data_IF_173896990270
#
_entry.id   IF_173896990270
#
_cell.length_a   1.000
_cell.length_b   1.000
_cell.length_c   1.000
_cell.angle_alpha   90.00
_cell.angle_beta   90.00
_cell.angle_gamma   90.00
#
_symmetry.space_group_name_H-M   'P 1'
#
loop_
_entity.id
_entity.type
_entity.pdbx_description
1 polymer ?
#
# COMPACT_ATOMS: atom_id res chain seq x y z
N UNK A 1 -27.75 -9.01 11.79
CA UNK A 1 -26.28 -7.98 12.42
C UNK A 1 -24.77 -8.88 12.09
N UNK A 2 -23.90 -8.74 11.80
CA UNK A 2 -22.98 -9.42 11.74
C UNK A 2 -22.42 -9.55 13.20
N UNK A 3 -21.12 -10.73 13.56
CA UNK A 3 -20.89 -11.29 14.13
C UNK A 3 -19.69 -10.18 14.59
N UNK A 4 -19.51 -9.62 15.99
CA UNK A 4 -18.62 -9.21 16.57
C UNK A 4 -17.15 -9.69 16.38
N UNK A 5 -16.89 -10.98 16.42
CA UNK A 5 -15.57 -11.54 16.39
C UNK A 5 -14.80 -11.27 15.03
N UNK A 6 -16.23 -11.43 14.01
CA UNK A 6 -15.56 -11.58 12.43
C UNK A 6 -15.46 -9.63 12.19
N UNK A 7 -15.79 -8.87 12.54
CA UNK A 7 -15.48 -7.69 13.15
C UNK A 7 -14.66 -7.29 13.17
N UNK A 8 -14.37 -7.49 14.74
CA UNK A 8 -12.66 -7.49 15.29
C UNK A 8 -11.72 -8.18 14.76
N UNK A 9 -11.45 -9.48 14.10
CA UNK A 9 -10.55 -9.81 12.78
C UNK A 9 -10.49 -9.01 12.03
N UNK A 10 -11.49 -8.43 11.30
CA UNK A 10 -11.40 -7.41 10.35
C UNK A 10 -10.52 -5.94 10.43
N UNK A 11 -11.10 -5.78 11.84
CA UNK A 11 -9.98 -4.32 12.48
C UNK A 11 -8.61 -4.88 12.49
N UNK A 12 -8.56 -6.00 13.72
CA UNK A 12 -6.96 -6.13 13.32
C UNK A 12 -6.22 -6.18 12.60
N UNK A 13 -6.37 -7.24 11.63
CA UNK A 13 -5.91 -7.18 10.17
C UNK A 13 -5.82 -5.99 9.79
N UNK A 14 -5.98 -5.08 9.55
CA UNK A 14 -6.18 -3.25 9.21
C UNK A 14 -4.96 -2.83 10.05
N UNK A 15 -4.70 -2.87 11.32
CA UNK A 15 -4.17 -2.40 12.43
C UNK A 15 -2.50 -3.37 12.19
N UNK A 16 -2.84 -4.24 12.09
CA UNK A 16 -1.50 -4.83 12.05
C UNK A 16 -0.76 -4.72 10.53
N UNK A 17 -1.38 -4.34 9.48
CA UNK A 17 -0.99 -4.21 8.17
C UNK A 17 -0.50 -2.59 8.13
N UNK A 18 -0.82 -1.54 9.15
CA UNK A 18 -0.66 -0.51 9.54
C UNK A 18 0.88 -0.01 10.50
N UNK A 19 0.57 -1.23 10.90
CA UNK A 19 1.57 -1.10 12.32
C UNK A 19 2.90 -1.79 11.75
N UNK A 20 2.64 -2.33 11.12
CA UNK A 20 4.07 -3.74 11.03
C UNK A 20 4.20 -4.06 9.53
N UNK A 21 5.92 -4.09 8.91
CA UNK A 21 6.25 -4.53 7.53
C UNK A 21 7.17 -3.46 7.01
N UNK A 22 7.40 -3.86 5.84
CA UNK A 22 8.10 -2.38 5.04
C UNK A 22 7.28 -1.08 5.25
N UNK A 23 8.00 -0.07 5.38
CA UNK A 23 7.28 1.52 5.42
C UNK A 23 6.96 1.41 6.97
N UNK A 24 6.40 0.79 7.84
CA UNK A 24 6.60 0.85 8.92
C UNK A 24 8.03 1.57 9.57
N UNK A 25 8.27 2.92 9.81
CA UNK A 25 9.92 3.29 10.10
C UNK A 25 9.41 5.08 10.54
N UNK A 26 10.03 5.37 11.35
CA UNK A 26 10.12 7.06 12.42
C UNK A 26 11.44 7.39 11.49
N UNK A 27 11.00 8.90 10.98
CA UNK A 27 11.00 9.92 9.86
C UNK A 27 11.73 10.45 11.11
N UNK A 28 13.52 10.93 10.56
CA UNK A 28 13.77 11.95 11.62
C UNK A 28 12.75 13.45 11.85
N UNK A 29 12.46 13.43 13.15
CA UNK A 29 12.19 14.84 13.98
C UNK A 29 12.76 15.50 14.13
N UNK A 30 12.73 17.31 14.12
CA UNK A 30 13.51 17.77 15.43
C UNK A 30 14.08 16.97 16.09
N UNK A 31 13.83 16.79 17.11
CA UNK A 31 14.47 15.96 18.15
C UNK A 31 15.70 14.79 18.18
N UNK A 32 15.23 14.00 16.48
CA UNK A 32 16.19 13.16 16.31
C UNK A 32 17.07 13.28 14.98
N UNK A 33 16.97 14.70 14.46
CA UNK A 33 17.67 15.34 13.33
C UNK A 33 18.76 15.38 13.55
N UNK A 34 19.85 14.68 12.57
CA UNK A 34 21.33 15.13 12.81
C UNK A 34 21.62 15.74 11.65
N UNK A 35 22.97 16.55 11.42
CA UNK A 35 23.54 16.88 10.54
C UNK A 35 23.46 16.01 9.05
N UNK A 36 23.64 14.80 9.69
CA UNK A 36 23.43 13.74 7.93
C UNK A 36 21.76 13.43 7.66
N UNK A 37 20.86 13.44 8.76
CA UNK A 37 19.63 13.24 8.31
C UNK A 37 18.81 14.37 9.21
N UNK A 38 18.89 15.05 8.43
CA UNK A 38 18.19 16.72 8.74
C UNK A 38 16.28 16.23 8.99
N UNK A 39 15.36 17.20 9.60
CA UNK A 39 14.25 17.09 10.01
C UNK A 39 13.34 17.06 8.79
N UNK A 40 12.47 15.66 8.71
CA UNK A 40 11.95 16.05 7.75
C UNK A 40 10.28 16.96 7.76
N UNK A 41 9.74 17.29 7.20
CA UNK A 41 8.95 18.15 7.48
C UNK A 41 7.62 18.12 6.70
N UNK A 42 7.89 17.27 5.22
CA UNK A 42 6.37 16.86 4.58
C UNK A 42 6.97 16.34 3.79
N UNK A 43 5.68 15.29 3.18
CA UNK A 43 5.96 14.65 1.59
C UNK A 43 4.76 14.37 0.88
N UNK A 44 5.60 14.82 -0.54
CA UNK A 44 4.09 15.14 -1.84
C UNK A 44 4.31 13.97 -2.40
N UNK A 45 3.62 13.01 -2.95
CA UNK A 45 3.38 11.70 -3.97
C UNK A 45 2.35 11.93 -4.94
N UNK A 46 3.27 12.43 -6.28
CA UNK A 46 2.29 12.40 -7.32
C UNK A 46 2.41 11.10 -8.53
N UNK A 47 1.38 10.83 -9.16
CA UNK A 47 1.44 9.31 -10.17
C UNK A 47 0.18 9.69 -10.58
N UNK A 48 0.20 8.79 -11.79
CA UNK A 48 -1.18 8.76 -12.83
C UNK A 48 -2.03 7.36 -12.09
N UNK A 49 -3.30 7.56 -12.64
CA UNK A 49 -4.14 6.78 -11.77
C UNK A 49 -4.30 5.27 -12.30
N UNK A 50 -4.08 5.45 -13.61
CA UNK A 50 -3.26 4.28 -14.54
C UNK A 50 -2.07 3.83 -14.12
N UNK A 51 -2.37 2.68 -14.68
CA UNK A 51 -0.89 1.67 -13.79
C UNK A 51 0.43 1.69 -14.89
N UNK A 52 -0.18 1.67 -16.50
CA UNK A 52 0.23 2.32 -17.38
C UNK A 52 1.59 2.94 -17.27
N UNK A 53 2.69 2.71 -18.18
CA UNK A 53 4.13 3.71 -18.18
C UNK A 53 5.05 3.94 -16.97
N UNK A 54 5.20 2.42 -16.06
CA UNK A 54 6.19 2.70 -14.32
C UNK A 54 5.04 3.10 -13.74
N UNK A 55 3.87 3.47 -13.60
CA UNK A 55 2.87 4.14 -12.05
C UNK A 55 2.86 3.33 -11.52
N UNK A 56 2.90 1.67 -11.68
CA UNK A 56 2.35 0.96 -10.83
C UNK A 56 3.22 0.59 -9.22
N UNK A 57 4.63 1.11 -9.47
CA UNK A 57 5.46 1.26 -8.03
C UNK A 57 4.72 2.11 -7.12
N UNK A 58 4.59 3.32 -7.60
CA UNK A 58 3.99 4.93 -7.24
C UNK A 58 2.65 4.50 -6.28
N UNK A 59 1.73 3.62 -7.14
CA UNK A 59 0.45 3.42 -6.10
C UNK A 59 0.86 2.00 -5.47
N UNK A 60 1.61 1.46 -5.07
CA UNK A 60 1.64 0.08 -4.25
C UNK A 60 2.65 1.10 -2.95
N UNK A 61 3.48 1.84 -3.14
CA UNK A 61 3.95 2.62 -2.31
C UNK A 61 3.60 3.33 -1.50
N UNK A 62 2.26 3.84 -1.88
CA UNK A 62 0.99 4.81 -1.35
C UNK A 62 -0.14 3.41 -0.44
N UNK A 63 -0.47 2.83 -0.88
CA UNK A 63 -0.92 1.81 -0.19
C UNK A 63 -0.66 1.12 0.52
N UNK A 64 0.92 1.13 0.20
CA UNK A 64 1.55 -0.40 1.53
C UNK A 64 2.48 0.64 2.73
N UNK A 65 3.14 1.44 1.91
CA UNK A 65 3.87 1.93 2.94
C UNK A 65 3.63 3.85 3.31
N UNK A 66 3.03 4.21 2.70
CA UNK A 66 2.73 5.94 3.03
C UNK A 66 1.86 5.48 4.33
N UNK A 67 1.16 4.95 4.28
CA UNK A 67 -0.03 4.24 5.65
C UNK A 67 0.67 4.33 7.04
N UNK A 68 1.43 3.09 6.99
CA UNK A 68 2.40 2.96 8.11
C UNK A 68 3.06 4.25 8.31
N UNK A 69 3.84 4.63 7.06
CA UNK A 69 4.47 6.07 7.77
C UNK A 69 3.77 6.84 8.40
N UNK A 70 2.98 7.36 8.18
CA UNK A 70 2.11 8.19 8.48
C UNK A 70 1.05 7.71 9.78
N UNK A 71 1.21 6.37 10.63
CA UNK A 71 1.15 5.91 11.66
C UNK A 71 1.90 6.16 12.26
N UNK A 72 3.26 6.09 12.01
CA UNK A 72 4.24 6.06 13.10
C UNK A 72 4.70 7.73 13.33
N UNK A 73 4.48 8.10 12.33
CA UNK A 73 4.82 10.08 11.93
C UNK A 73 3.29 11.25 12.12
N UNK A 74 2.68 10.87 13.16
CA UNK A 74 1.42 11.63 12.51
C UNK A 74 1.45 13.23 12.60
N UNK A 75 2.48 13.81 13.10
CA UNK A 75 2.99 14.95 12.53
C UNK A 75 3.59 15.66 11.46
N UNK A 76 3.59 14.69 10.46
CA UNK A 76 4.41 14.87 9.23
C UNK A 76 3.09 15.37 8.08
N UNK A 77 2.73 15.80 7.50
CA UNK A 77 1.89 15.90 6.28
C UNK A 77 2.42 15.53 5.06
N UNK A 78 1.50 14.17 5.45
CA UNK A 78 1.34 13.41 4.16
C UNK A 78 0.58 13.60 2.24
N UNK A 79 0.84 14.02 1.57
CA UNK A 79 0.08 14.36 0.77
C UNK A 79 0.17 13.55 -0.84
N UNK A 80 -0.87 13.44 -1.41
CA UNK A 80 -1.02 12.25 -3.17
C UNK A 80 -1.89 12.85 -3.81
N UNK A 81 -1.03 13.01 -5.03
CA UNK A 81 -1.72 13.70 -5.84
C UNK A 81 -1.68 12.46 -7.40
N UNK A 82 -2.97 12.11 -7.59
CA UNK A 82 -3.18 11.21 -8.35
C UNK A 82 -3.91 12.07 -9.69
N UNK A 83 -2.64 11.74 -10.73
CA UNK A 83 -3.09 12.95 -12.58
C UNK A 83 -3.61 11.89 -13.30
N UNK A 84 -4.31 12.68 -14.77
CA UNK A 84 -4.92 12.10 -15.24
C UNK A 84 -3.82 11.60 -16.55
N UNK A 85 -2.88 12.17 -16.46
CA UNK A 85 -1.62 12.74 -17.33
C UNK A 85 -1.11 11.25 -17.04
N UNK A 86 -0.74 10.29 -18.10
CA UNK A 86 -0.15 9.34 -18.09
C UNK A 86 1.48 9.36 -18.44
N UNK A 87 1.88 10.42 -18.66
CA UNK A 87 2.75 10.83 -19.11
C UNK A 87 3.81 11.28 -18.14
N UNK A 88 3.00 12.01 -17.21
CA UNK A 88 3.51 13.29 -16.78
C UNK A 88 4.29 12.21 -15.59
N UNK A 89 4.72 12.76 -14.50
CA UNK A 89 5.91 12.31 -13.72
C UNK A 89 4.76 11.02 -12.52
N UNK A 90 6.26 9.92 -12.19
CA UNK A 90 6.06 9.44 -10.66
C UNK A 90 6.92 9.49 -9.43
N UNK A 91 6.61 10.71 -9.06
CA UNK A 91 7.53 11.60 -8.42
C UNK A 91 6.76 11.29 -6.60
N UNK A 92 8.12 11.41 -5.84
CA UNK A 92 7.64 11.34 -4.40
C UNK A 92 8.96 12.96 -4.40
N UNK A 93 8.51 13.77 -3.80
CA UNK A 93 8.75 15.15 -3.16
C UNK A 93 9.04 15.06 -1.74
N UNK A 94 10.12 14.49 -1.07
CA UNK A 94 10.53 14.87 0.46
C UNK A 94 11.19 16.33 0.69
N UNK A 95 10.69 16.69 1.97
CA UNK A 95 10.84 18.47 2.27
C UNK A 95 11.76 17.78 3.87
N UNK A 96 12.89 18.72 3.63
CA UNK A 96 13.68 19.02 4.63
C UNK A 96 13.56 20.08 5.02
N UNK A 97 13.51 20.22 6.48
CA UNK A 97 14.22 21.25 7.26
C UNK A 97 15.65 22.06 6.96
N UNK A 98 15.90 23.39 6.55
CA UNK A 98 16.97 24.14 6.22
C UNK A 98 17.94 23.16 5.18
N UNK A 99 18.27 21.99 5.41
CA UNK A 99 18.85 21.12 4.33
C UNK A 99 18.63 19.88 3.97
N UNK A 100 19.13 19.26 2.98
CA UNK A 100 18.74 18.17 1.96
C UNK A 100 20.07 17.18 2.68
N UNK A 101 19.16 16.01 2.85
CA UNK A 101 20.32 15.07 3.05
C UNK A 101 21.70 15.03 2.76
N UNK A 102 22.88 14.31 2.36
CA UNK A 102 23.78 13.93 1.64
C UNK A 102 23.51 12.77 0.36
N UNK A 103 22.92 12.05 1.12
CA UNK A 103 22.07 10.99 0.89
C UNK A 103 21.25 11.52 -0.07
N UNK A 104 20.14 12.12 -0.10
CA UNK A 104 19.36 12.69 -0.83
C UNK A 104 19.61 13.92 -1.84
N UNK A 105 20.89 14.36 -1.74
CA UNK A 105 20.99 15.04 -2.46
C UNK A 105 22.05 14.13 -4.06
N UNK A 106 22.53 12.79 -3.58
CA UNK A 106 22.99 11.55 -4.15
C UNK A 106 22.13 11.00 -4.71
N UNK A 107 20.79 10.41 -4.27
CA UNK A 107 20.17 9.52 -5.06
C UNK A 107 18.85 10.68 -5.49
N UNK A 108 18.71 12.05 -5.85
CA UNK A 108 17.76 12.61 -5.72
C UNK A 108 17.67 12.69 -7.79
N UNK A 109 16.61 12.60 -8.11
CA UNK A 109 16.32 12.77 -9.79
C UNK A 109 16.53 14.22 -9.63
N UNK A 110 17.36 14.43 -10.73
CA UNK A 110 17.80 15.88 -11.39
C UNK A 110 16.72 16.03 -12.85
N UNK A 111 16.49 15.19 -13.41
CA UNK A 111 15.61 15.51 -14.77
C UNK A 111 13.82 15.43 -14.40
N UNK A 112 13.64 15.55 -13.43
CA UNK A 112 11.85 14.88 -12.80
C UNK A 112 11.49 15.87 -12.28
N UNK A 113 10.46 16.62 -13.28
CA UNK A 113 10.10 17.99 -12.31
C UNK A 113 8.67 17.64 -11.93
N UNK A 114 8.13 17.60 -10.89
CA UNK A 114 6.86 17.98 -10.03
C UNK A 114 6.13 18.73 -10.28
N UNK A 115 5.35 19.08 -10.97
CA UNK A 115 4.48 20.19 -10.99
C UNK A 115 3.56 20.59 -10.01
N UNK A 116 2.59 19.18 -9.51
CA UNK A 116 2.08 19.11 -8.81
C UNK A 116 2.24 19.30 -7.21
N UNK A 117 3.35 19.02 -7.12
CA UNK A 117 4.18 19.86 -5.87
C UNK A 117 4.16 20.51 -5.28
N UNK A 118 4.03 21.15 -4.00
CA UNK A 118 3.30 22.44 -3.84
C UNK A 118 5.38 23.09 -3.74
N UNK A 119 4.95 24.24 -3.71
CA UNK A 119 6.75 24.86 -3.30
C UNK A 119 7.63 25.05 -2.03
N UNK A 120 8.60 24.85 -1.54
CA UNK A 120 9.16 24.61 -0.63
C UNK A 120 9.15 25.95 0.01
N UNK A 121 8.80 26.35 1.03
CA UNK A 121 8.69 27.30 1.84
C UNK A 121 10.79 27.64 2.19
N UNK A 122 10.08 28.68 2.77
CA UNK A 122 11.34 29.50 2.78
C UNK A 122 12.89 28.65 3.49
N UNK A 123 12.46 28.27 4.77
CA UNK A 123 13.23 27.32 5.49
C UNK A 123 13.08 25.95 4.85
N UNK A 124 12.72 25.50 3.90
CA UNK A 124 12.62 23.78 3.57
C UNK A 124 13.17 23.64 2.12
N UNK A 125 13.83 22.58 2.41
CA UNK A 125 14.67 21.80 0.80
C UNK A 125 13.81 21.06 0.69
N UNK A 126 13.73 20.25 -0.63
CA UNK A 126 13.33 19.45 -1.11
C UNK A 126 14.40 18.36 -1.94
N UNK A 127 14.04 17.06 -2.35
CA UNK A 127 14.76 16.18 -2.90
C UNK A 127 13.29 15.07 -3.43
N UNK A 128 13.56 14.81 -4.67
CA UNK A 128 12.62 14.35 -5.68
C UNK A 128 12.91 12.82 -5.72
N UNK A 129 12.26 11.98 -5.33
CA UNK A 129 12.54 10.53 -6.14
C UNK A 129 11.69 10.27 -7.25
N UNK A 130 12.81 9.68 -8.37
CA UNK A 130 12.07 9.46 -9.15
C UNK A 130 11.65 8.14 -8.78
N UNK A 131 10.12 7.15 -9.28
CA UNK A 131 9.33 6.32 -8.86
C UNK A 131 9.06 5.47 -10.02
N UNK A 132 9.10 5.96 -11.55
CA UNK A 132 8.90 4.95 -12.76
C UNK A 132 9.53 4.00 -12.83
N UNK A 133 8.93 3.02 -13.41
CA UNK A 133 9.56 1.52 -13.46
C UNK A 133 10.25 0.94 -12.61
N UNK A 134 9.94 1.29 -10.77
CA UNK A 134 10.40 0.70 -9.98
C UNK A 134 9.15 -0.32 -9.24
N UNK A 135 9.87 -1.38 -8.42
CA UNK A 135 8.64 -1.74 -7.49
C UNK A 135 8.44 -1.06 -6.32
N UNK A 136 7.90 -1.24 -5.50
CA UNK A 136 7.29 -0.28 -4.30
C UNK A 136 8.44 -0.70 -2.83
N UNK A 137 9.21 -1.50 -2.89
CA UNK A 137 10.31 -2.48 -2.34
C UNK A 137 11.18 -1.19 -1.84
N UNK A 138 11.80 -1.49 -3.55
CA UNK A 138 12.93 -0.69 -3.82
C UNK A 138 12.76 1.14 -3.50
N UNK A 139 11.30 1.65 -4.20
CA UNK A 139 11.14 2.81 -3.82
C UNK A 139 11.12 3.05 -2.38
N UNK A 140 10.88 2.44 -1.49
CA UNK A 140 11.35 2.60 0.04
C UNK A 140 12.60 1.66 0.62
N UNK A 141 13.36 1.30 -0.27
CA UNK A 141 14.92 1.29 0.19
C UNK A 141 15.23 2.42 -0.36
N UNK A 142 14.85 3.17 -1.41
CA UNK A 142 15.59 4.56 -1.75
C UNK A 142 15.07 5.57 -0.46
N UNK A 143 13.74 5.66 -0.22
CA UNK A 143 13.24 6.88 0.86
C UNK A 143 14.16 6.22 2.16
N UNK A 144 13.97 5.02 2.60
CA UNK A 144 14.69 4.86 3.53
C UNK A 144 16.49 5.29 3.74
N UNK A 145 17.64 5.27 2.26
CA UNK A 145 18.56 5.74 2.58
C UNK A 145 18.41 7.25 2.45
N UNK A 146 17.73 8.08 1.51
CA UNK A 146 17.52 9.42 1.41
C UNK A 146 16.95 10.05 3.12
N UNK A 147 16.36 9.23 3.82
CA UNK A 147 15.86 9.86 5.00
C UNK A 147 16.60 9.56 5.80
N UNK A 148 17.36 8.73 6.08
CA UNK A 148 17.76 7.76 7.65
C UNK A 148 16.73 7.35 7.96
N UNK A 149 15.90 7.23 7.88
CA UNK A 149 14.04 6.47 8.22
C UNK A 149 14.98 5.00 9.07
N UNK A 150 13.85 4.94 10.30
CA UNK A 150 14.50 4.26 11.21
C UNK A 150 13.41 3.10 11.50
N UNK A 151 13.89 1.76 10.86
CA UNK A 151 12.45 0.40 10.95
C UNK A 151 12.07 0.26 11.88
N UNK A 152 10.86 0.04 12.62
CA UNK A 152 10.42 -0.15 13.38
C UNK A 152 9.90 -1.77 13.39
N UNK A 153 10.75 -2.41 14.38
CA UNK A 153 10.64 -3.98 14.52
C UNK A 153 9.38 -4.67 15.25
N UNK A 154 8.81 -5.31 14.43
CA UNK A 154 7.76 -6.02 14.89
C UNK A 154 7.89 -6.81 16.29
N UNK A 155 6.90 -6.44 17.66
CA UNK A 155 6.60 -6.90 18.57
C UNK A 155 6.67 -8.54 18.33
N UNK A 156 7.01 -9.42 19.29
CA UNK A 156 6.93 -11.20 19.23
C UNK A 156 5.44 -11.46 18.97
N UNK A 157 4.12 -10.28 19.91
CA UNK A 157 3.00 -10.32 19.99
C UNK A 157 2.33 -10.16 18.46
N UNK A 158 2.62 -9.11 18.12
CA UNK A 158 2.53 -9.02 16.49
C UNK A 158 2.64 -9.60 15.28
N UNK A 159 3.75 -10.60 15.96
CA UNK A 159 4.03 -11.42 14.81
C UNK A 159 3.74 -12.84 14.60
N UNK A 160 2.89 -13.35 16.02
CA UNK A 160 2.09 -14.03 16.24
C UNK A 160 1.23 -14.17 15.81
N UNK A 161 0.40 -13.07 16.18
CA UNK A 161 -0.83 -12.15 15.54
C UNK A 161 -1.00 -12.28 13.89
N UNK A 162 0.03 -11.66 13.23
CA UNK A 162 -0.02 -12.04 11.86
C UNK A 162 0.63 -13.47 11.19
N UNK A 163 0.97 -14.31 11.78
CA UNK A 163 0.95 -15.81 11.35
C UNK A 163 -0.07 -15.93 11.22
N UNK A 164 -0.94 -15.80 12.48
CA UNK A 164 -2.48 -16.60 13.20
C UNK A 164 -3.80 -15.97 12.02
N UNK A 165 -3.10 -14.83 11.47
CA UNK A 165 -4.16 -14.15 10.22
C UNK A 165 -3.73 -14.79 9.25
N UNK A 166 -2.59 -14.98 8.79
CA UNK A 166 -1.74 -16.08 7.67
C UNK A 166 -2.85 -17.37 7.40
N UNK A 167 -2.44 -17.96 8.30
CA UNK A 167 -2.92 -18.69 8.67
C UNK A 167 -4.72 -19.62 8.67
N UNK A 168 -5.38 -18.60 8.73
CA UNK A 168 -7.10 -18.27 8.96
C UNK A 168 -6.53 -17.78 7.07
N UNK A 169 -6.25 -17.22 6.95
CA UNK A 169 -6.69 -16.99 5.34
C UNK A 169 -6.49 -18.23 4.56
N UNK A 170 -5.28 -18.87 4.49
CA UNK A 170 -4.92 -20.06 3.87
C UNK A 170 -6.30 -21.42 4.03
N UNK A 171 -6.17 -20.92 5.07
CA UNK A 171 -7.68 -22.00 5.41
C UNK A 171 -9.24 -21.31 4.81
N UNK A 172 -9.28 -20.16 4.64
CA UNK A 172 -10.39 -19.51 4.18
C UNK A 172 -10.29 -19.69 2.63
N UNK A 173 -9.65 -19.45 2.16
CA UNK A 173 -9.09 -20.25 0.54
C UNK A 173 -9.42 -21.85 0.14
N UNK A 174 -9.19 -23.09 1.18
CA UNK A 174 -9.35 -24.41 1.14
C UNK A 174 -11.06 -23.99 0.85
N UNK A 175 -11.29 -23.26 2.19
CA UNK A 175 -12.94 -23.43 2.55
C UNK A 175 -13.79 -22.43 1.23
N UNK A 176 -13.22 -21.43 0.93
CA UNK A 176 -13.84 -21.31 -0.43
C UNK A 176 -13.86 -21.81 -1.67
N UNK A 177 -13.03 -22.32 -1.94
CA UNK A 177 -12.83 -23.88 -2.88
C UNK A 177 -14.33 -24.98 -2.94
N UNK A 178 -13.91 -25.42 -1.69
CA UNK A 178 -14.98 -26.49 -1.03
C UNK A 178 -16.44 -25.81 -1.47
N UNK A 179 -16.88 -24.86 -0.99
CA UNK A 179 -17.97 -24.24 -0.84
C UNK A 179 -18.46 -24.14 -2.70
N UNK A 180 -17.28 -23.48 -2.98
CA UNK A 180 -17.42 -23.24 -4.62
C UNK A 180 -17.70 -24.43 -5.52
N UNK A 181 -16.84 -25.80 -5.07
CA UNK A 181 -17.52 -27.05 -5.72
C UNK A 181 -18.86 -27.53 -5.46
N UNK A 182 -19.41 -27.24 -4.07
CA UNK A 182 -20.66 -28.06 -4.00
C UNK A 182 -22.18 -27.43 -4.45
N UNK A 183 -21.53 -25.62 -4.26
CA UNK A 183 -22.42 -24.72 -4.92
C UNK A 183 -22.25 -25.04 -6.57
N UNK A 184 -21.49 -25.65 -7.68
CA UNK A 184 -21.24 -25.93 -8.56
C UNK A 184 -22.23 -27.56 -8.84
N UNK A 185 -21.94 -28.52 -8.11
CA UNK A 185 -22.39 -29.60 -7.72
C UNK A 185 -24.12 -29.50 -7.72
N UNK A 186 -24.87 -28.72 -6.60
CA UNK A 186 -25.94 -28.04 -6.76
C UNK A 186 -26.88 -27.74 -7.99
N UNK A 187 -26.01 -26.87 -8.41
CA UNK A 187 -26.49 -26.20 -9.78
C UNK A 187 -26.83 -27.30 -10.70
N UNK A 188 -25.44 -27.97 -10.97
CA UNK A 188 -25.40 -28.96 -11.93
C UNK A 188 -26.80 -29.94 -11.53
N UNK A 189 -26.81 -30.50 -10.36
CA UNK A 189 -27.76 -31.10 -10.08
C UNK A 189 -29.42 -30.42 -10.38
N UNK A 190 -29.41 -29.29 -10.22
CA UNK A 190 -30.93 -28.53 -10.42
C UNK A 190 -31.18 -28.74 -11.79
N UNK A 191 -29.92 -27.95 -12.66
CA UNK A 191 -30.35 -28.54 -13.99
C UNK A 191 -30.86 -29.57 -14.97
N UNK A 192 -29.50 -30.43 -14.07
CA UNK A 192 -30.26 -31.71 -14.55
C UNK A 192 -31.76 -32.22 -14.68
N UNK A 193 -32.14 -31.99 -13.05
CA UNK A 193 -33.74 -32.24 -12.96
C UNK A 193 -34.55 -31.25 -14.16
N UNK A 194 -34.42 -30.30 -13.94
CA UNK A 194 -34.83 -29.55 -14.58
C UNK A 194 -35.14 -29.76 -16.38
N UNK A 195 -34.31 -30.04 -16.48
CA UNK A 195 -33.92 -30.83 -18.44
C UNK A 195 -34.86 -32.22 -18.15
N UNK A 196 -34.66 -33.48 -17.12
CA UNK A 196 -35.62 -34.19 -17.19
C UNK A 196 -36.72 -34.26 -17.02
N UNK A 197 -37.49 -33.10 -15.81
CA UNK A 197 -38.78 -32.69 -15.94
C UNK A 197 -39.66 -32.20 -17.31
N UNK A 198 -38.97 -31.32 -17.91
CA UNK A 198 -38.83 -30.71 -19.34
C UNK A 198 -38.99 -32.17 -20.16
N UNK A 199 -38.45 -32.74 -20.23
CA UNK A 199 -38.77 -33.94 -21.59
C UNK A 199 -39.63 -34.70 -20.74
N UNK A 200 -39.80 -35.18 -19.94
CA UNK A 200 -41.60 -35.96 -19.45
C UNK A 200 -42.47 -34.68 -19.59
N UNK A 201 -42.63 -33.29 -19.40
CA UNK A 201 -43.76 -33.07 -19.85
C UNK A 201 -43.76 -32.79 -21.27
N UNK A 202 -42.50 -32.82 -22.34
CA UNK A 202 -43.11 -33.08 -23.54
C UNK A 202 -43.89 -34.22 -24.19
N UNK A 203 -43.06 -35.32 -23.37
CA UNK A 203 -43.74 -36.89 -23.84
C UNK A 203 -44.70 -37.12 -23.00
N UNK A 204 -45.77 -35.92 -22.41
CA UNK A 204 -47.14 -36.20 -21.96
C UNK A 204 -48.17 -34.92 -22.78
N UNK A 205 -47.50 -34.27 -23.50
CA UNK A 205 -48.13 -33.49 -24.86
C UNK A 205 -48.55 -34.19 -26.00
N UNK A 206 -47.51 -35.25 -26.57
CA UNK A 206 -47.60 -36.14 -27.56
C UNK A 206 -48.56 -37.42 -27.29
#
# INVERSE_FOLDING_TARGET
>A
MVNLFKRMRKLRSRILDVTVGPGAAILPSPPTATKEFPAITRLHLTYAQKIYNGHQGARHFWRQCLPRLKYHNPSIPMTVKQTQDQDGPAALTIYFAEQVSNAATLNAAKDVNDKYAPAAGESEKTAVVDLKDLDWKRIWDKVRIMTGAKEVQASQKEEEEVKKLEQMAVQSVKDRERNAKIRQAKKDQERMLQEARGEVERLRQT
#
